data_IF_781112903290
#
_entry.id   IF_781112903290
#
_cell.length_a   1.000
_cell.length_b   1.000
_cell.length_c   1.000
_cell.angle_alpha   90.00
_cell.angle_beta   90.00
_cell.angle_gamma   90.00
#
_symmetry.space_group_name_H-M   'P 1'
#
loop_
_entity.id
_entity.type
_entity.pdbx_description
1 polymer ?
#
# COMPACT_ATOMS: atom_id res chain seq x y z
N UNK A 1 5.64 -2.99 -7.90
CA UNK A 1 4.84 -1.80 -7.33
C UNK A 1 3.86 -1.23 -8.87
N UNK A 2 4.32 -0.95 -9.70
CA UNK A 2 3.48 -1.10 -11.02
C UNK A 2 2.75 -2.17 -11.61
N UNK A 3 3.44 -3.28 -12.13
CA UNK A 3 3.27 -4.49 -12.81
C UNK A 3 1.94 -5.24 -11.94
N UNK A 4 1.88 -5.10 -10.39
CA UNK A 4 0.72 -5.05 -9.62
C UNK A 4 -0.25 -4.43 -9.24
N UNK A 5 -0.18 -3.00 -10.18
CA UNK A 5 -1.20 -2.02 -10.35
C UNK A 5 -2.04 -2.39 -11.56
N UNK A 6 -1.09 -2.20 -12.51
CA UNK A 6 -1.48 -3.11 -14.32
C UNK A 6 -2.13 -4.28 -13.96
N UNK A 7 -1.71 -5.06 -13.41
CA UNK A 7 -2.81 -6.52 -13.18
C UNK A 7 -4.02 -6.47 -12.59
N UNK A 8 -3.99 -5.22 -11.18
CA UNK A 8 -5.12 -5.24 -10.38
C UNK A 8 -6.44 -4.34 -11.33
N UNK A 9 -5.65 -3.32 -11.72
CA UNK A 9 -6.31 -2.53 -12.60
C UNK A 9 -7.35 -3.22 -14.07
N UNK A 10 -6.25 -4.02 -14.76
CA UNK A 10 -6.79 -5.01 -15.78
C UNK A 10 -7.88 -6.04 -15.40
N UNK A 11 -8.23 -6.33 -14.32
CA UNK A 11 -9.77 -6.53 -13.76
C UNK A 11 -10.93 -5.84 -13.67
N UNK A 12 -10.40 -4.20 -13.87
CA UNK A 12 -11.51 -3.75 -14.29
C UNK A 12 -12.48 -2.93 -12.85
N UNK A 13 -13.73 -3.09 -12.89
CA UNK A 13 -14.79 -3.15 -11.80
C UNK A 13 -15.06 -4.52 -10.69
N UNK A 14 -14.35 -4.63 -10.31
CA UNK A 14 -15.04 -5.84 -9.05
C UNK A 14 -16.33 -6.00 -8.31
N UNK A 15 -17.02 -6.32 -8.07
CA UNK A 15 -18.59 -6.65 -7.10
C UNK A 15 -18.16 -7.41 -5.95
N UNK A 16 -18.85 -7.36 -4.87
CA UNK A 16 -18.68 -8.32 -3.91
C UNK A 16 -19.06 -9.36 -4.07
N UNK A 17 -20.24 -9.38 -4.63
CA UNK A 17 -20.87 -11.25 -5.89
C UNK A 17 -19.47 -11.78 -6.61
N UNK A 18 -19.23 -11.11 -7.55
CA UNK A 18 -17.65 -11.74 -7.84
C UNK A 18 -17.09 -12.28 -6.70
N UNK A 19 -16.30 -11.55 -5.87
CA UNK A 19 -15.29 -12.04 -5.11
C UNK A 19 -16.21 -13.06 -4.21
N UNK A 20 -17.33 -13.41 -3.59
CA UNK A 20 -18.07 -14.33 -3.49
C UNK A 20 -17.70 -15.74 -3.97
N UNK A 21 -18.29 -15.95 -5.32
CA UNK A 21 -18.40 -16.85 -5.95
C UNK A 21 -17.06 -17.40 -6.57
N UNK A 22 -15.90 -16.44 -6.88
CA UNK A 22 -14.72 -16.69 -7.35
C UNK A 22 -13.55 -16.62 -6.89
N UNK A 23 -13.24 -17.66 -5.87
CA UNK A 23 -12.32 -17.84 -4.67
C UNK A 23 -11.13 -17.41 -5.16
N UNK A 24 -10.89 -17.56 -6.64
CA UNK A 24 -9.05 -17.38 -7.29
C UNK A 24 -8.95 -16.32 -7.66
N UNK A 25 -9.61 -15.86 -7.83
CA UNK A 25 -9.82 -14.16 -8.25
C UNK A 25 -9.57 -13.44 -6.58
N UNK A 26 -10.33 -13.65 -5.53
CA UNK A 26 -10.39 -12.97 -4.68
C UNK A 26 -9.46 -12.82 -4.21
N UNK A 27 -8.26 -14.41 -3.72
CA UNK A 27 -7.15 -14.46 -3.31
C UNK A 27 -6.27 -14.03 -4.04
N UNK A 28 -6.06 -14.22 -5.65
CA UNK A 28 -5.44 -13.27 -5.61
C UNK A 28 -5.04 -11.32 -5.52
N UNK A 29 -6.14 -10.87 -5.41
CA UNK A 29 -6.46 -9.97 -5.03
C UNK A 29 -5.99 -9.53 -3.35
N UNK A 30 -6.32 -10.42 -2.94
CA UNK A 30 -5.98 -10.41 -1.07
C UNK A 30 -4.45 -10.06 -1.25
N UNK A 31 -3.72 -10.98 -2.50
CA UNK A 31 -2.31 -11.15 -2.23
C UNK A 31 -1.18 -10.02 -2.46
N UNK A 32 -1.84 -9.84 -3.93
CA UNK A 32 -1.58 -8.47 -4.25
C UNK A 32 -1.85 -7.09 -3.46
N UNK A 33 -2.82 -6.82 -3.20
CA UNK A 33 -3.19 -5.57 -2.34
C UNK A 33 -1.85 -6.04 -0.94
N UNK A 34 -2.44 -7.31 -0.78
CA UNK A 34 -0.94 -7.15 0.75
C UNK A 34 0.73 -6.96 0.77
N UNK A 35 1.12 -7.45 -0.97
CA UNK A 35 2.26 -7.13 -1.44
C UNK A 35 2.50 -5.51 -1.71
N UNK A 36 1.34 -4.92 -1.94
CA UNK A 36 1.40 -3.39 -2.36
C UNK A 36 1.54 -3.08 -0.98
N UNK A 37 1.07 -3.14 -0.12
CA UNK A 37 1.11 -2.69 1.33
C UNK A 37 2.72 -3.14 2.13
N UNK A 38 3.16 -4.20 1.87
CA UNK A 38 4.35 -4.79 2.24
C UNK A 38 5.35 -4.33 1.50
N UNK A 39 5.00 -3.30 0.40
CA UNK A 39 5.89 -2.65 -0.69
C UNK A 39 6.50 -1.22 -0.23
N UNK A 40 5.05 -0.40 0.35
CA UNK A 40 5.22 0.67 1.10
C UNK A 40 6.11 0.44 2.21
N UNK A 41 5.40 -0.31 3.15
CA UNK A 41 6.10 -0.58 4.13
C UNK A 41 7.59 -0.44 4.30
N UNK A 42 7.97 -1.47 3.22
CA UNK A 42 9.89 -1.80 3.58
C UNK A 42 10.54 -0.43 2.52
N UNK A 43 9.45 0.21 1.37
CA UNK A 43 10.66 1.25 0.96
C UNK A 43 10.54 2.58 2.22
N UNK A 44 9.41 2.44 2.61
CA UNK A 44 9.62 3.72 4.36
C UNK A 44 10.60 2.99 4.82
N UNK A 45 11.14 1.80 5.53
CA UNK A 45 12.06 1.09 6.42
C UNK A 45 13.33 1.55 5.68
N UNK A 46 13.25 1.33 4.30
CA UNK A 46 14.50 1.77 3.88
C UNK A 46 14.80 2.97 3.37
N UNK A 47 14.16 4.03 3.34
CA UNK A 47 14.40 5.48 3.35
C UNK A 47 15.09 5.97 4.44
N UNK A 48 13.98 5.58 5.61
CA UNK A 48 14.38 5.96 7.28
C UNK A 48 15.84 5.33 7.70
N UNK A 49 16.58 4.30 6.97
CA UNK A 49 17.69 3.63 7.27
C UNK A 49 18.93 4.22 6.69
N UNK A 50 18.64 4.55 5.01
CA UNK A 50 19.23 5.88 4.74
C UNK A 50 19.74 6.94 5.32
N UNK A 51 18.14 7.34 5.56
CA UNK A 51 18.62 8.61 6.48
C UNK A 51 19.54 8.34 7.66
N UNK A 52 19.83 7.46 8.34
CA UNK A 52 20.86 6.78 9.20
C UNK A 52 19.81 7.37 10.46
N UNK A 53 18.73 6.79 10.62
CA UNK A 53 18.28 6.96 11.24
C UNK A 53 17.76 5.84 12.45
N UNK A 54 16.90 5.15 13.32
CA UNK A 54 17.03 3.71 14.00
C UNK A 54 15.75 3.24 13.41
N UNK A 55 15.80 2.33 12.92
CA UNK A 55 14.68 0.98 12.60
C UNK A 55 13.09 1.48 13.20
N UNK A 56 12.14 2.04 12.26
CA UNK A 56 10.67 2.01 12.39
C UNK A 56 10.22 0.57 13.30
N UNK A 57 9.28 0.36 14.04
CA UNK A 57 9.03 -0.43 14.99
C UNK A 57 7.73 -1.22 14.25
N UNK A 58 6.94 -0.27 13.55
CA UNK A 58 6.11 -0.53 12.81
C UNK A 58 5.58 0.18 11.66
N UNK A 59 4.89 -0.60 10.90
CA UNK A 59 4.79 -0.13 9.51
C UNK A 59 3.88 1.44 10.05
N UNK A 60 2.82 1.39 10.84
CA UNK A 60 2.61 3.37 10.84
C UNK A 60 3.84 3.93 11.09
N UNK A 61 4.12 3.79 12.09
CA UNK A 61 5.89 4.69 12.51
C UNK A 61 6.61 4.62 11.08
N UNK A 62 6.83 3.54 10.32
CA UNK A 62 7.54 3.68 9.20
C UNK A 62 7.47 4.78 7.86
N UNK A 63 5.59 4.79 7.70
CA UNK A 63 5.11 5.85 6.85
C UNK A 63 4.98 7.22 7.78
N UNK A 64 5.07 7.33 9.38
CA UNK A 64 4.84 8.98 9.58
C UNK A 64 6.06 9.34 9.79
N UNK A 65 7.00 8.61 10.20
CA UNK A 65 8.48 9.05 10.06
C UNK A 65 9.18 9.73 8.08
N UNK A 66 8.43 9.05 7.57
CA UNK A 66 8.58 9.09 6.08
C UNK A 66 8.22 10.98 5.97
N UNK A 67 6.99 11.13 6.31
CA UNK A 67 6.01 12.23 6.35
C UNK A 67 7.03 13.86 7.19
N UNK A 68 7.53 12.66 8.17
CA UNK A 68 8.21 13.89 9.11
C UNK A 68 9.63 13.94 8.30
N UNK A 69 10.18 13.44 7.38
CA UNK A 69 11.48 13.31 6.66
C UNK A 69 10.90 14.40 4.98
N UNK A 70 9.68 14.92 4.83
CA UNK A 70 9.69 15.35 3.98
C UNK A 70 9.69 14.39 2.57
N UNK A 71 9.48 12.89 2.80
CA UNK A 71 9.53 12.07 1.28
C UNK A 71 8.16 12.13 1.12
N UNK A 72 7.18 11.90 2.17
CA UNK A 72 5.48 11.98 1.67
C UNK A 72 4.88 12.98 2.25
N UNK A 73 3.73 13.52 1.54
CA UNK A 73 2.89 14.07 2.22
C UNK A 73 1.82 13.37 3.01
N UNK A 74 1.66 14.37 4.56
CA UNK A 74 0.80 14.17 5.31
C UNK A 74 -0.53 13.71 5.02
N UNK A 75 -0.73 12.56 3.92
CA UNK A 75 -1.86 12.07 3.51
C UNK A 75 -2.63 10.86 3.89
N UNK A 76 -3.71 11.12 4.58
CA UNK A 76 -4.45 10.11 5.44
C UNK A 76 -4.47 8.67 5.30
N UNK A 77 -4.68 8.62 3.15
CA UNK A 77 -4.44 7.74 3.14
C UNK A 77 -3.49 6.40 3.38
N UNK A 78 -2.58 7.00 3.12
CA UNK A 78 -1.00 6.16 3.51
C UNK A 78 -1.15 5.65 5.20
N UNK A 79 -2.04 6.00 6.40
CA UNK A 79 -2.38 5.39 7.36
C UNK A 79 -3.02 4.44 7.19
N UNK A 80 -4.50 4.69 6.52
CA UNK A 80 -5.30 3.30 5.55
C UNK A 80 -4.79 2.22 5.32
N UNK A 81 -3.57 2.71 4.51
CA UNK A 81 -2.74 1.68 3.46
C UNK A 81 -2.08 0.00 5.17
N UNK A 82 -1.87 1.12 5.33
CA UNK A 82 -0.76 0.06 6.97
C UNK A 82 -1.92 -0.27 7.85
N UNK A 83 -3.13 0.30 8.12
CA UNK A 83 -3.99 -0.21 8.72
C UNK A 83 -4.72 -1.47 7.84
N UNK A 84 -4.77 -1.74 6.85
CA UNK A 84 -5.19 -2.22 5.80
C UNK A 84 -4.55 -3.66 5.82
N UNK A 85 -3.51 -3.88 6.01
CA UNK A 85 -2.23 -5.38 6.23
C UNK A 85 -2.98 -5.75 8.05
N UNK A 86 -3.40 -5.39 8.51
CA UNK A 86 -3.31 -5.42 9.83
C UNK A 86 -4.55 -6.01 9.78
N UNK A 87 -5.59 -5.75 8.62
CA UNK A 87 -6.78 -6.39 8.65
C UNK A 87 -6.48 -7.45 7.51
N UNK A 88 -5.75 -7.71 6.50
CA UNK A 88 -5.39 -8.96 5.90
C UNK A 88 -4.45 -10.11 6.72
N UNK A 89 -3.97 -9.50 7.51
CA UNK A 89 -2.96 -10.22 8.01
C UNK A 89 -3.67 -11.23 9.25
N UNK A 90 -4.45 -10.69 10.20
CA UNK A 90 -4.61 -10.85 11.60
C UNK A 90 -6.02 -11.65 11.31
N UNK A 91 -6.02 -12.16 10.42
CA UNK A 91 -7.10 -13.06 10.21
C UNK A 91 -8.35 -13.83 11.41
N UNK A 92 -9.34 -13.11 12.40
CA UNK A 92 -10.19 -13.96 12.55
C UNK A 92 -11.34 -14.29 11.86
N UNK A 93 -11.75 -13.35 10.87
CA UNK A 93 -12.91 -13.56 10.25
C UNK A 93 -12.40 -13.14 8.74
N UNK A 94 -13.33 -14.05 7.14
CA UNK A 94 -12.71 -13.47 6.02
C UNK A 94 -12.64 -12.28 6.03
N UNK A 95 -11.63 -11.47 5.27
CA UNK A 95 -11.54 -9.95 4.61
C UNK A 95 -13.08 -9.51 4.52
N UNK A 96 -13.82 -8.97 4.72
CA UNK A 96 -14.74 -8.67 4.08
C UNK A 96 -14.48 -8.11 2.47
N UNK A 97 -15.11 -8.49 1.73
CA UNK A 97 -15.61 -8.55 0.11
C UNK A 97 -15.77 -7.04 -0.07
N UNK A 98 -16.69 -6.45 0.65
CA UNK A 98 -16.47 -4.99 0.58
C UNK A 98 -15.41 -3.80 0.64
N UNK A 99 -14.72 -4.63 1.18
CA UNK A 99 -13.56 -3.43 1.41
C UNK A 99 -12.61 -4.05 0.38
N UNK A 100 -12.56 -5.47 -0.15
CA UNK A 100 -11.48 -5.83 -1.37
C UNK A 100 -12.13 -4.90 -2.48
N UNK A 101 -13.26 -5.02 -2.44
CA UNK A 101 -13.68 -3.51 -3.35
C UNK A 101 -13.63 -2.63 -3.65
N UNK A 102 -13.41 -1.88 -2.37
CA UNK A 102 -13.19 -0.17 -2.33
C UNK A 102 -11.79 -0.31 -2.64
N UNK A 103 -10.66 -1.11 -2.14
CA UNK A 103 -9.45 -0.82 -2.43
C UNK A 103 -9.01 -1.56 -4.07
N UNK A 104 -9.66 -2.48 -4.46
CA UNK A 104 -9.36 -1.96 -6.41
C UNK A 104 -10.16 -0.97 -6.66
N UNK A 105 -11.39 -0.99 -6.44
CA UNK A 105 -12.45 0.06 -7.26
C UNK A 105 -11.69 1.14 -7.13
N UNK A 106 -11.46 2.38 -5.90
CA UNK A 106 -11.35 3.42 -5.28
C UNK A 106 -9.64 3.31 -4.76
N UNK A 107 -9.02 2.79 -4.45
CA UNK A 107 -7.54 2.69 -3.28
C UNK A 107 -6.55 2.91 -4.26
N UNK A 108 -6.71 1.93 -5.39
CA UNK A 108 -5.36 1.97 -6.29
C UNK A 108 -4.32 3.32 -6.71
N UNK A 109 -5.16 4.45 -6.68
CA UNK A 109 -4.33 5.85 -7.09
C UNK A 109 -3.67 6.45 -5.53
N UNK A 110 -3.74 5.77 -5.27
CA UNK A 110 -3.02 6.25 -3.18
C UNK A 110 -1.63 5.52 -3.11
N UNK A 111 -1.87 4.39 -4.13
CA UNK A 111 -0.49 3.19 -3.92
C UNK A 111 0.32 4.60 -5.01
N UNK A 112 0.17 4.98 -5.89
CA UNK A 112 0.45 5.70 -7.35
C UNK A 112 1.22 6.49 -6.91
N UNK A 113 0.56 7.30 -6.25
CA UNK A 113 0.39 8.89 -5.19
C UNK A 113 1.54 8.77 -4.48
N UNK A 114 1.82 7.51 -3.85
CA UNK A 114 3.18 7.21 -2.73
C UNK A 114 4.22 7.20 -3.81
N UNK A 115 3.91 5.94 -4.63
CA UNK A 115 5.32 5.89 -5.75
C UNK A 115 5.88 7.08 -6.18
N UNK A 116 4.79 8.01 -6.38
CA UNK A 116 5.52 9.52 -7.06
C UNK A 116 5.82 10.44 -6.49
N UNK A 117 5.73 10.17 -4.93
CA UNK A 117 6.29 11.09 -3.93
C UNK A 117 7.42 10.27 -3.74
N UNK A 118 7.70 9.08 -3.45
CA UNK A 118 9.14 8.76 -3.28
C UNK A 118 10.00 8.96 -4.33
N UNK A 119 9.47 8.58 -5.70
CA UNK A 119 10.16 9.00 -6.67
C UNK A 119 10.79 10.81 -7.11
N UNK A 120 9.74 11.65 -7.01
CA UNK A 120 10.16 12.86 -6.99
C UNK A 120 11.66 12.94 -5.34
N UNK A 121 11.07 12.51 -4.25
CA UNK A 121 11.97 12.22 -3.17
C UNK A 121 13.56 11.81 -3.42
N UNK A 122 13.46 11.22 -4.10
CA UNK A 122 14.69 10.49 -4.47
C UNK A 122 15.71 11.43 -5.60
N UNK A 123 14.50 11.75 -6.92
CA UNK A 123 15.30 12.30 -7.60
C UNK A 123 15.84 13.75 -6.72
N UNK A 124 15.07 14.17 -6.16
CA UNK A 124 15.64 15.67 -5.39
C UNK A 124 17.30 15.29 -5.15
N UNK A 125 16.80 14.17 -4.18
CA UNK A 125 18.50 14.07 -3.63
C UNK A 125 19.46 13.55 -4.53
N UNK A 126 19.21 12.90 -5.86
CA UNK A 126 20.39 12.42 -6.55
C UNK A 126 21.07 14.05 -7.47
N UNK A 127 20.13 15.26 -7.15
CA UNK A 127 21.00 16.71 -7.51
C UNK A 127 21.51 17.44 -6.32
N UNK A 128 21.83 17.02 -5.65
CA UNK A 128 22.86 17.54 -4.46
C UNK A 128 23.72 17.09 -4.52
#
# INVERSE_FOLDING_TARGET
MDQILLELRSLGQVSPTQLADEWQTRRAIERDLQLLVEIVIDTCQRLISLAGQSPATTGRESVSRCVQMGVLSDYEAYGQMVQFRNFIVHRYERVDAAILVDMVNCRLPDFEQFRDEVLAYVREQETD
#
